data_IF_109365852525
#
_entry.id   IF_109365852525
#
_cell.length_a   1.000
_cell.length_b   1.000
_cell.length_c   1.000
_cell.angle_alpha   90.00
_cell.angle_beta   90.00
_cell.angle_gamma   90.00
#
_symmetry.space_group_name_H-M   'P 1'
#
loop_
_entity.id
_entity.type
_entity.pdbx_description
1 polymer ?
#
# COMPACT_ATOMS: atom_id res chain seq x y z
N UNK A 1 -19.74 2.30 -13.70
CA UNK A 1 -19.19 1.06 -13.43
C UNK A 1 -17.81 1.21 -12.92
N UNK A 2 -17.64 0.97 -12.17
CA UNK A 2 -16.29 1.49 -11.73
C UNK A 2 -15.16 0.26 -12.23
N UNK A 3 -14.16 1.04 -13.29
CA UNK A 3 -13.26 -0.11 -13.48
C UNK A 3 -12.01 0.01 -12.35
N UNK A 4 -11.77 -0.56 -11.26
CA UNK A 4 -10.51 -0.84 -10.55
C UNK A 4 -9.48 -1.26 -11.01
N UNK A 5 -8.77 -0.66 -12.00
CA UNK A 5 -7.29 -1.08 -12.30
C UNK A 5 -6.49 -1.28 -11.49
N UNK A 6 -5.69 -2.41 -10.99
CA UNK A 6 -5.18 -2.80 -10.11
C UNK A 6 -3.73 -2.57 -10.86
N UNK A 7 -2.82 -2.13 -10.87
CA UNK A 7 -1.45 -2.10 -11.29
C UNK A 7 -0.18 -3.12 -10.38
N UNK A 8 -0.04 -4.11 -10.06
CA UNK A 8 0.88 -4.78 -9.03
C UNK A 8 2.04 -3.88 -9.20
N UNK A 9 2.66 -3.72 -8.19
CA UNK A 9 4.02 -2.70 -8.22
C UNK A 9 4.71 -4.03 -7.47
N UNK A 10 5.44 -5.33 -8.99
CA UNK A 10 6.12 -6.03 -8.25
C UNK A 10 7.86 -6.08 -8.26
N UNK A 11 8.02 -4.63 -7.96
CA UNK A 11 9.49 -4.34 -7.80
C UNK A 11 10.14 -3.76 -6.69
N UNK A 12 9.23 -3.32 -5.46
CA UNK A 12 9.46 -3.37 -4.19
C UNK A 12 9.10 -4.37 -3.36
N UNK A 13 10.48 -5.20 -3.26
CA UNK A 13 10.20 -5.89 -2.12
C UNK A 13 10.94 -6.25 -0.83
N UNK A 14 9.66 -6.29 -0.11
CA UNK A 14 10.14 -5.85 1.47
C UNK A 14 9.56 -7.66 2.09
N UNK A 15 10.37 -7.95 3.37
CA UNK A 15 9.94 -9.25 3.97
C UNK A 15 8.28 -9.27 4.13
N UNK A 16 7.82 -8.10 5.38
CA UNK A 16 7.10 -7.70 5.72
C UNK A 16 5.71 -7.53 4.28
N UNK A 17 6.03 -7.44 3.44
CA UNK A 17 5.05 -6.71 2.29
C UNK A 17 4.68 -8.18 1.28
N UNK A 18 3.48 -8.56 1.30
CA UNK A 18 2.98 -9.93 0.67
C UNK A 18 2.89 -9.02 -0.51
N UNK A 19 2.10 -8.20 -1.14
CA UNK A 19 1.76 -7.53 -2.32
C UNK A 19 1.23 -6.19 -2.05
N UNK A 20 1.54 -5.05 -3.10
CA UNK A 20 1.92 -3.89 -3.18
C UNK A 20 1.20 -3.61 -4.55
N UNK A 21 -0.17 -2.50 -4.61
CA UNK A 21 -0.92 -2.62 -6.17
C UNK A 21 -1.15 -0.94 -5.75
N UNK A 22 -1.00 -0.37 -6.79
CA UNK A 22 -1.59 0.98 -6.98
C UNK A 22 -3.05 0.80 -7.08
N UNK A 23 -4.21 1.34 -6.79
CA UNK A 23 -5.80 1.58 -6.44
C UNK A 23 -5.63 3.33 -6.95
N UNK A 24 -6.16 3.49 -8.26
CA UNK A 24 -6.64 4.31 -9.04
C UNK A 24 -7.86 4.73 -8.85
N UNK A 25 -8.73 5.58 -8.74
CA UNK A 25 -10.09 5.80 -8.40
C UNK A 25 -10.45 6.91 -9.86
N UNK A 26 -10.96 6.60 -10.77
CA UNK A 26 -11.27 7.20 -12.06
C UNK A 26 -12.85 7.86 -11.70
N UNK A 27 -13.03 8.30 -10.54
CA UNK A 27 -14.12 9.12 -9.93
C UNK A 27 -14.23 10.71 -10.98
N UNK A 28 -15.33 10.75 -11.77
CA UNK A 28 -15.76 11.64 -12.14
C UNK A 28 -14.61 12.79 -13.49
N UNK A 29 -14.86 13.20 -14.37
CA UNK A 29 -13.72 13.68 -14.43
C UNK A 29 -13.81 15.46 -14.46
N UNK A 30 -14.67 15.86 -13.64
CA UNK A 30 -15.24 17.11 -13.31
C UNK A 30 -14.49 17.47 -11.57
N UNK A 31 -13.87 16.18 -10.70
CA UNK A 31 -13.27 16.53 -9.41
C UNK A 31 -11.52 16.14 -10.30
N UNK A 32 -10.66 17.18 -10.11
CA UNK A 32 -9.38 16.73 -9.93
C UNK A 32 -8.64 16.08 -8.87
N UNK A 33 -9.14 15.70 -7.98
CA UNK A 33 -9.41 15.15 -7.08
C UNK A 33 -8.87 13.31 -7.73
N UNK A 34 -7.83 13.04 -8.04
CA UNK A 34 -7.27 11.61 -8.85
C UNK A 34 -6.77 11.47 -7.17
N UNK A 35 -7.76 10.04 -6.24
CA UNK A 35 -7.18 9.77 -5.53
C UNK A 35 -6.13 8.66 -5.77
N UNK A 36 -4.67 8.38 -6.38
CA UNK A 36 -4.26 7.72 -6.35
C UNK A 36 -3.68 6.90 -4.57
N UNK A 37 -4.38 5.80 -4.56
CA UNK A 37 -4.47 5.08 -3.05
C UNK A 37 -2.98 3.85 -3.50
N UNK A 38 -1.93 3.76 -2.86
CA UNK A 38 -0.91 2.41 -2.64
C UNK A 38 -1.35 1.81 -1.66
N UNK A 39 -1.77 0.49 -2.01
CA UNK A 39 -2.39 -0.49 -1.32
C UNK A 39 -1.09 -1.33 -0.79
N UNK A 40 -0.88 -1.38 0.31
CA UNK A 40 0.12 -2.30 0.71
C UNK A 40 -0.55 -3.70 1.77
N UNK A 41 -0.55 -4.88 0.90
CA UNK A 41 -0.98 -6.02 2.06
C UNK A 41 -0.03 -6.72 2.50
N UNK A 42 -0.36 -6.99 3.63
CA UNK A 42 0.85 -7.47 4.45
C UNK A 42 0.72 -8.73 5.30
N UNK A 43 1.93 -9.90 5.37
CA UNK A 43 1.72 -11.10 5.69
C UNK A 43 1.78 -11.11 7.06
N UNK A 44 1.58 -10.15 7.59
CA UNK A 44 1.17 -10.21 9.19
C UNK A 44 0.91 -11.37 9.45
N UNK A 45 1.55 -12.31 10.79
CA UNK A 45 0.48 -12.94 11.34
C UNK A 45 -0.81 -12.40 12.25
N UNK A 46 -2.16 -12.38 11.88
CA UNK A 46 -3.12 -12.21 12.53
C UNK A 46 -3.36 -13.22 14.02
N UNK A 47 -2.42 -13.54 14.72
CA UNK A 47 -2.77 -14.55 16.15
C UNK A 47 -3.15 -13.65 17.16
N UNK A 48 -4.46 -13.63 17.50
CA UNK A 48 -4.59 -13.04 18.33
C UNK A 48 -3.94 -12.98 19.93
N UNK A 49 -3.05 -14.08 19.65
CA UNK A 49 -1.97 -14.14 20.70
C UNK A 49 -0.30 -13.41 20.80
N UNK A 50 -0.46 -13.04 19.74
CA UNK A 50 1.20 -12.29 19.32
C UNK A 50 1.39 -10.87 18.44
N UNK A 51 0.30 -9.63 19.71
CA UNK A 51 0.24 -8.39 19.50
C UNK A 51 0.88 -7.68 19.55
N UNK A 52 2.48 -7.98 20.31
CA UNK A 52 3.78 -7.89 20.32
C UNK A 52 4.45 -7.87 18.68
N UNK A 53 4.32 -8.96 18.35
CA UNK A 53 5.00 -9.42 17.76
C UNK A 53 4.19 -8.45 16.06
N UNK A 54 3.33 -8.31 16.10
CA UNK A 54 2.34 -7.10 14.88
C UNK A 54 2.42 -6.23 15.04
N UNK A 55 2.92 -5.50 16.21
CA UNK A 55 3.65 -3.94 16.67
C UNK A 55 4.82 -3.73 15.87
N UNK A 56 5.39 -4.60 16.17
CA UNK A 56 7.34 -4.52 15.77
C UNK A 56 6.80 -4.76 14.10
N UNK A 57 6.40 -5.45 13.70
CA UNK A 57 6.52 -5.38 12.55
C UNK A 57 5.53 -4.31 11.58
N UNK A 58 4.45 -3.80 12.05
CA UNK A 58 4.23 -2.69 12.00
C UNK A 58 5.48 -1.11 11.90
N UNK A 59 5.73 -1.62 13.01
CA UNK A 59 6.53 -0.50 13.07
C UNK A 59 7.84 -0.27 12.27
N UNK A 60 8.23 -1.44 12.27
CA UNK A 60 10.09 -1.76 11.19
C UNK A 60 9.28 -1.10 9.66
N UNK A 61 7.62 -1.57 9.33
CA UNK A 61 7.06 -1.35 8.01
C UNK A 61 6.83 0.21 8.34
N UNK A 62 6.49 0.90 9.17
CA UNK A 62 6.14 2.45 9.10
C UNK A 62 7.09 3.27 9.11
N UNK A 63 8.35 2.84 9.64
CA UNK A 63 9.71 3.51 8.96
C UNK A 63 10.13 3.58 8.13
N UNK A 64 10.11 2.45 7.28
CA UNK A 64 10.99 2.15 5.17
C UNK A 64 9.65 2.54 4.72
N UNK A 65 8.33 2.99 5.15
CA UNK A 65 7.19 3.78 4.62
C UNK A 65 7.48 4.91 3.69
N UNK A 66 8.50 6.02 4.24
CA UNK A 66 8.50 7.37 2.97
C UNK A 66 9.61 6.75 2.31
N UNK A 67 10.49 5.67 2.30
CA UNK A 67 11.01 5.28 1.28
C UNK A 67 10.78 4.68 0.21
N UNK A 68 9.51 3.40 0.63
CA UNK A 68 8.66 2.89 -0.24
C UNK A 68 7.82 3.78 -1.19
N UNK A 69 7.39 4.74 -0.16
CA UNK A 69 6.63 5.61 -1.04
C UNK A 69 6.91 6.68 -2.24
N UNK A 70 9.02 6.86 -1.61
CA UNK A 70 9.28 8.08 -2.72
C UNK A 70 9.90 7.27 -4.17
N UNK A 71 9.96 5.47 -3.54
CA UNK A 71 10.14 4.79 -4.91
C UNK A 71 8.79 4.50 -5.31
N UNK A 72 7.48 4.33 -5.21
CA UNK A 72 6.37 4.27 -5.84
C UNK A 72 5.90 5.66 -6.69
N UNK A 73 6.38 6.79 -6.21
CA UNK A 73 6.16 7.59 -6.70
C UNK A 73 6.90 8.16 -7.91
N UNK A 74 8.61 7.83 -8.08
CA UNK A 74 9.25 8.02 -8.72
C UNK A 74 9.26 7.30 -9.97
N UNK A 75 7.69 6.64 -10.02
CA UNK A 75 7.77 5.42 -11.49
C UNK A 75 5.91 5.94 -11.46
N UNK A 76 5.07 6.07 -10.73
CA UNK A 76 3.86 6.09 -10.88
C UNK A 76 3.10 6.96 -11.15
N UNK A 77 3.86 8.55 -10.18
CA UNK A 77 3.46 9.89 -10.06
C UNK A 77 2.84 9.88 -8.72
N UNK A 78 2.77 10.99 -8.21
CA UNK A 78 2.08 11.00 -7.00
C UNK A 78 1.38 10.57 -6.41
N UNK A 79 1.14 10.17 -4.71
CA UNK A 79 0.28 9.33 -4.12
C UNK A 79 -0.31 10.07 -3.16
N UNK A 80 -1.90 10.42 -2.85
CA UNK A 80 -2.22 10.92 -2.01
C UNK A 80 -2.38 10.13 -0.85
N UNK A 81 -2.18 8.64 -1.20
CA UNK A 81 -2.59 7.98 0.44
C UNK A 81 -2.24 6.47 0.44
N UNK A 82 -1.95 6.04 1.32
CA UNK A 82 -1.48 4.80 1.59
C UNK A 82 -2.38 4.26 2.84
N UNK A 83 -2.86 2.57 2.31
CA UNK A 83 -2.97 1.90 2.98
C UNK A 83 -2.81 0.54 3.26
N UNK A 84 -2.36 0.47 4.46
CA UNK A 84 -1.69 -0.86 4.75
C UNK A 84 -2.87 -1.70 5.62
N UNK A 85 -3.06 -2.76 5.06
CA UNK A 85 -3.99 -4.19 5.53
C UNK A 85 -3.13 -5.54 5.54
N UNK A 86 -3.92 -6.37 6.26
CA UNK A 86 -3.08 -7.74 6.35
C UNK A 86 -3.46 -8.10 4.95
N UNK A 87 -3.03 -9.42 4.33
CA UNK A 87 -3.81 -10.41 3.31
C UNK A 87 -4.69 -11.38 4.14
N UNK A 88 -5.62 -11.37 3.87
CA UNK A 88 -7.10 -12.32 4.29
C UNK A 88 -6.66 -13.96 3.35
#
# INVERSE_FOLDING_TARGET
MMIQTRNKLSTIVHPLVASMYLKKEYGNPHTQDHNDTLVIETNFPIDDNNSKSFNSYLQELLTDLPTIQNQVEARVGHIDRVDIRPVH
#
